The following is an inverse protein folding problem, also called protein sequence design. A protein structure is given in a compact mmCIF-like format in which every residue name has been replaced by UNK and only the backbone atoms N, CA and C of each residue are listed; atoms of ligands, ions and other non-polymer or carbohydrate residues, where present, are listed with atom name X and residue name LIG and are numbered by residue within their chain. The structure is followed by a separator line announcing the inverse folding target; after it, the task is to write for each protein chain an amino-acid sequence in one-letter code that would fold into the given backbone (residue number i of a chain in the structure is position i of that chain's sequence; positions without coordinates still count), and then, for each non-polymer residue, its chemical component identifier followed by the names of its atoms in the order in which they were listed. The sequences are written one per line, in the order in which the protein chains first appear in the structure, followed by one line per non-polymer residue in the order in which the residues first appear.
data_IF_841926185629
#
_entry.id   IF_841926185629
#
_cell.length_a   1.000
_cell.length_b   1.000
_cell.length_c   1.000
_cell.angle_alpha   90.00
_cell.angle_beta   90.00
_cell.angle_gamma   90.00
#
_symmetry.space_group_name_H-M   'P 1'
#
loop_
_entity.id
_entity.type
_entity.pdbx_description
1 polymer ?
#
# COMPACT_ATOMS: atom_id res chain seq x y z
N UNK A 1 -21.32 45.54 -52.99
CA UNK A 1 -21.35 45.55 -51.47
C UNK A 1 -21.85 44.64 -50.48
N UNK A 2 -23.14 45.02 -50.28
CA UNK A 2 -23.79 44.20 -49.11
C UNK A 2 -24.15 42.56 -49.49
N UNK A 3 -24.13 42.07 -50.37
CA UNK A 3 -24.23 40.48 -50.61
C UNK A 3 -22.82 39.70 -50.18
N UNK A 4 -21.72 40.72 -50.13
CA UNK A 4 -20.15 39.86 -49.88
C UNK A 4 -20.66 39.97 -48.22
N UNK A 5 -21.19 40.86 -47.57
CA UNK A 5 -20.70 40.80 -46.52
C UNK A 5 -22.05 39.91 -45.87
N UNK A 6 -22.93 39.37 -45.82
CA UNK A 6 -23.82 38.36 -45.53
C UNK A 6 -23.01 37.37 -45.69
N UNK A 7 -22.47 36.65 -46.72
CA UNK A 7 -22.18 35.39 -46.92
C UNK A 7 -20.83 34.98 -45.93
N UNK A 8 -19.80 36.05 -45.59
CA UNK A 8 -18.80 36.18 -44.69
C UNK A 8 -19.28 35.67 -43.24
N UNK A 9 -20.35 36.25 -43.01
CA UNK A 9 -21.33 36.34 -41.39
C UNK A 9 -21.98 35.03 -41.28
N UNK A 10 -22.36 34.40 -42.51
CA UNK A 10 -22.91 33.02 -42.34
C UNK A 10 -22.27 32.32 -42.48
N UNK A 11 -20.70 31.85 -43.06
CA UNK A 11 -19.70 31.22 -43.03
C UNK A 11 -19.19 31.35 -41.43
N UNK A 12 -18.45 32.38 -40.97
CA UNK A 12 -18.48 32.59 -39.94
C UNK A 12 -19.11 31.93 -38.52
N UNK A 13 -19.95 32.50 -38.74
CA UNK A 13 -21.35 31.56 -37.95
C UNK A 13 -21.40 29.87 -37.73
N UNK A 14 -21.20 29.81 -39.27
CA UNK A 14 -20.97 27.84 -39.51
C UNK A 14 -19.82 27.61 -38.71
N UNK A 15 -18.28 28.22 -39.27
CA UNK A 15 -17.72 27.95 -38.69
C UNK A 15 -17.33 28.33 -37.44
N UNK A 16 -17.75 29.00 -36.37
CA UNK A 16 -18.54 28.98 -34.81
C UNK A 16 -19.06 27.63 -34.62
N UNK A 17 -19.95 27.22 -35.30
CA UNK A 17 -20.93 26.45 -34.94
C UNK A 17 -20.44 25.03 -34.89
N UNK A 18 -19.61 24.77 -35.81
CA UNK A 18 -18.86 23.42 -36.36
C UNK A 18 -17.60 23.49 -35.27
N UNK A 19 -16.64 24.54 -34.93
CA UNK A 19 -15.35 24.85 -33.77
C UNK A 19 -16.48 24.23 -32.17
N UNK A 20 -17.66 25.01 -32.08
CA UNK A 20 -18.41 24.46 -30.90
C UNK A 20 -18.52 22.87 -30.78
N UNK A 21 -19.05 22.62 -31.81
CA UNK A 21 -19.53 20.93 -32.11
C UNK A 21 -18.23 20.11 -31.98
N UNK A 22 -17.14 20.70 -32.29
CA UNK A 22 -16.06 19.93 -32.43
C UNK A 22 -15.50 19.61 -31.16
N UNK A 23 -15.35 20.77 -30.02
CA UNK A 23 -15.27 21.04 -28.79
C UNK A 23 -16.20 19.99 -28.43
N UNK A 24 -17.20 20.14 -28.45
CA UNK A 24 -18.49 19.20 -27.76
C UNK A 24 -17.79 17.64 -27.71
N UNK A 25 -17.88 17.09 -29.17
CA UNK A 25 -17.14 16.48 -29.71
C UNK A 25 -16.18 15.27 -29.31
N UNK A 26 -15.20 16.43 -28.69
CA UNK A 26 -13.35 16.13 -28.12
C UNK A 26 -13.82 16.04 -26.39
N UNK A 27 -14.89 16.68 -26.10
CA UNK A 27 -15.18 16.90 -25.01
C UNK A 27 -15.78 15.18 -24.16
N UNK A 28 -17.17 14.45 -25.16
CA UNK A 28 -17.64 13.70 -25.20
C UNK A 28 -16.94 12.61 -24.75
N UNK A 29 -16.23 12.75 -25.90
CA UNK A 29 -14.91 11.66 -26.34
C UNK A 29 -14.05 11.03 -25.24
N UNK A 30 -13.34 12.45 -24.59
CA UNK A 30 -12.61 12.53 -23.47
C UNK A 30 -13.53 11.89 -22.45
N UNK A 31 -14.41 12.23 -21.93
CA UNK A 31 -15.41 11.65 -20.95
C UNK A 31 -15.70 10.48 -21.24
N UNK A 32 -16.28 10.07 -22.20
CA UNK A 32 -15.88 8.41 -22.55
C UNK A 32 -14.83 7.73 -22.06
N UNK A 33 -13.48 7.98 -22.66
CA UNK A 33 -12.70 7.59 -22.15
C UNK A 33 -12.13 7.26 -20.49
N UNK A 34 -12.31 8.52 -20.35
CA UNK A 34 -12.21 8.39 -18.35
C UNK A 34 -12.88 7.65 -17.39
N UNK A 35 -14.45 7.44 -17.69
CA UNK A 35 -15.63 6.61 -17.32
C UNK A 35 -14.94 5.17 -17.63
N UNK A 36 -14.50 5.03 -19.22
CA UNK A 36 -14.10 3.63 -19.58
C UNK A 36 -12.85 2.88 -18.78
N UNK A 37 -11.98 4.37 -18.38
CA UNK A 37 -10.55 3.71 -17.36
C UNK A 37 -11.03 3.69 -16.08
N UNK A 38 -11.71 4.26 -15.70
CA UNK A 38 -12.29 3.84 -13.89
C UNK A 38 -13.03 3.45 -13.42
N UNK A 39 -14.23 2.39 -14.61
CA UNK A 39 -14.69 1.39 -14.41
C UNK A 39 -13.95 0.18 -14.36
N UNK A 40 -13.39 -0.28 -15.54
CA UNK A 40 -12.10 -1.23 -15.71
C UNK A 40 -11.18 -1.34 -14.57
N UNK A 41 -10.57 -0.08 -13.83
CA UNK A 41 -10.16 -0.11 -12.55
C UNK A 41 -11.10 -0.39 -11.14
N UNK A 42 -12.27 0.26 -10.79
CA UNK A 42 -13.18 0.04 -10.04
C UNK A 42 -13.72 -1.60 -9.98
N UNK A 43 -13.60 -1.80 -11.25
CA UNK A 43 -14.05 -3.94 -11.29
C UNK A 43 -13.35 -4.61 -11.09
N UNK A 44 -11.83 -4.11 -11.30
CA UNK A 44 -10.40 -5.20 -10.93
C UNK A 44 -10.32 -4.43 -9.64
N UNK A 45 -10.61 -3.43 -8.91
CA UNK A 45 -10.50 -3.71 -7.82
C UNK A 45 -11.07 -4.16 -6.39
N UNK A 46 -12.34 -4.59 -7.35
CA UNK A 46 -13.68 -5.35 -6.45
C UNK A 46 -13.39 -7.02 -7.11
N UNK A 47 -12.46 -6.99 -7.82
CA UNK A 47 -12.39 -8.24 -8.19
C UNK A 47 -12.97 -9.19 -9.11
N UNK A 48 -13.58 -8.26 -9.90
CA UNK A 48 -15.30 -8.97 -10.49
C UNK A 48 -14.49 -9.10 -11.82
N UNK A 49 -15.54 -10.38 -12.66
CA UNK A 49 -15.50 -11.00 -13.97
C UNK A 49 -16.34 -9.68 -14.60
N UNK A 50 -16.51 -9.21 -16.14
CA UNK A 50 -17.47 -8.87 -16.19
C UNK A 50 -18.97 -9.22 -16.54
N UNK A 51 -18.81 -10.79 -16.26
CA UNK A 51 -20.42 -11.63 -15.96
C UNK A 51 -20.50 -11.64 -14.19
N UNK A 52 -19.85 -11.06 -13.17
CA UNK A 52 -19.90 -11.48 -11.90
C UNK A 52 -20.41 -9.98 -11.52
N UNK A 53 -19.96 -8.73 -12.49
CA UNK A 53 -20.57 -7.71 -12.42
C UNK A 53 -21.90 -7.69 -12.96
N UNK A 54 -22.27 -7.98 -13.95
CA UNK A 54 -23.66 -8.01 -14.28
C UNK A 54 -24.83 -8.65 -13.66
N UNK A 55 -24.26 -10.03 -13.13
CA UNK A 55 -24.76 -10.77 -12.12
C UNK A 55 -25.50 -9.75 -10.90
N UNK A 56 -24.40 -9.05 -10.45
CA UNK A 56 -24.29 -8.17 -9.20
C UNK A 56 -25.30 -6.98 -9.57
N UNK A 57 -24.94 -6.53 -10.63
CA UNK A 57 -26.48 -5.46 -11.21
C UNK A 57 -27.48 -5.94 -11.18
N UNK A 58 -28.05 -7.30 -11.21
CA UNK A 58 -29.32 -7.57 -11.51
C UNK A 58 -29.13 -8.22 -12.87
N UNK A 59 -28.58 -8.31 -13.73
CA UNK A 59 -28.32 -8.24 -15.29
C UNK A 59 -29.17 -7.14 -16.50
N UNK A 60 -29.76 -6.02 -15.53
CA UNK A 60 -30.18 -4.64 -15.98
C UNK A 60 -29.41 -4.48 -16.96
N UNK A 61 -27.80 -4.71 -16.77
CA UNK A 61 -26.54 -4.48 -17.91
C UNK A 61 -25.88 -5.94 -17.94
N UNK A 62 -25.74 -5.94 -19.66
CA UNK A 62 -25.64 -6.92 -20.19
C UNK A 62 -24.04 -7.08 -19.81
N UNK A 63 -23.24 -8.37 -20.02
CA UNK A 63 -21.70 -8.57 -20.14
C UNK A 63 -20.85 -7.86 -21.17
N UNK A 64 -22.03 -7.58 -22.33
CA UNK A 64 -21.47 -7.22 -23.52
C UNK A 64 -21.36 -5.34 -23.36
N UNK A 65 -22.55 -4.84 -22.78
CA UNK A 65 -22.45 -3.48 -22.60
C UNK A 65 -21.60 -3.15 -21.70
N UNK A 66 -21.34 -4.06 -20.52
CA UNK A 66 -20.01 -3.47 -19.72
C UNK A 66 -18.71 -3.60 -20.02
N UNK A 67 -18.53 -4.47 -21.43
CA UNK A 67 -17.17 -4.68 -22.29
C UNK A 67 -17.65 -3.88 -22.83
N UNK A 68 -18.21 -2.50 -24.13
CA UNK A 68 -18.51 -1.50 -24.66
C UNK A 68 -18.08 -0.27 -23.59
N UNK A 69 -18.95 -0.04 -22.51
CA UNK A 69 -18.27 0.69 -21.42
C UNK A 69 -16.80 0.99 -20.95
N UNK A 70 -16.38 -0.18 -20.88
CA UNK A 70 -14.85 -0.21 -20.47
C UNK A 70 -14.00 -0.24 -21.46
N UNK A 71 -14.29 -0.59 -22.62
CA UNK A 71 -13.67 -0.04 -23.58
C UNK A 71 -14.22 1.34 -24.50
N UNK A 72 -14.84 2.03 -23.73
CA UNK A 72 -15.01 3.85 -24.78
C UNK A 72 -16.15 3.83 -25.54
N UNK A 73 -16.63 2.61 -26.18
CA UNK A 73 -17.16 2.54 -26.95
C UNK A 73 -18.80 2.77 -26.82
N UNK A 74 -19.10 3.45 -25.56
CA UNK A 74 -20.25 3.53 -25.52
C UNK A 74 -20.80 4.16 -23.61
N UNK A 75 -21.16 5.28 -23.68
CA UNK A 75 -21.50 5.85 -22.52
C UNK A 75 -22.64 5.12 -21.52
N UNK A 76 -22.54 4.89 -20.37
CA UNK A 76 -23.51 4.21 -19.66
C UNK A 76 -24.49 5.62 -19.25
N UNK A 77 -25.74 5.32 -19.38
CA UNK A 77 -26.73 6.72 -19.18
C UNK A 77 -26.54 6.90 -17.32
N UNK A 78 -27.21 7.99 -16.92
CA UNK A 78 -27.48 8.26 -15.43
C UNK A 78 -27.81 7.14 -14.57
N UNK A 79 -28.95 6.70 -14.56
CA UNK A 79 -29.61 5.50 -13.83
C UNK A 79 -28.28 4.21 -13.59
N UNK A 80 -27.64 4.21 -14.85
CA UNK A 80 -26.76 3.01 -15.81
C UNK A 80 -25.40 3.10 -14.54
N UNK A 81 -24.95 4.37 -14.32
CA UNK A 81 -23.69 5.24 -13.82
C UNK A 81 -24.06 4.64 -12.37
N UNK A 82 -25.36 5.04 -11.95
CA UNK A 82 -25.83 5.10 -10.31
C UNK A 82 -25.50 3.50 -9.86
N UNK A 83 -26.04 2.54 -10.85
CA UNK A 83 -26.60 1.39 -10.88
C UNK A 83 -24.73 0.64 -10.47
N UNK A 84 -23.84 0.93 -11.31
CA UNK A 84 -22.24 0.42 -11.29
C UNK A 84 -21.86 0.91 -10.26
N UNK A 85 -22.01 2.67 -9.73
CA UNK A 85 -21.51 2.82 -8.47
C UNK A 85 -21.85 2.13 -7.54
N UNK A 86 -23.10 2.00 -7.00
CA UNK A 86 -23.64 1.17 -5.71
C UNK A 86 -22.97 -0.66 -6.10
N UNK A 87 -22.90 -0.96 -7.34
CA UNK A 87 -22.64 -2.67 -7.44
C UNK A 87 -20.99 -2.42 -7.06
N UNK A 88 -20.44 -1.40 -7.80
CA UNK A 88 -18.42 -1.29 -6.80
C UNK A 88 -18.17 -0.95 -5.67
N UNK A 89 -19.37 -0.24 -5.08
CA UNK A 89 -19.31 0.35 -3.99
C UNK A 89 -18.21 1.67 -4.18
N UNK A 90 -18.52 2.56 -5.13
CA UNK A 90 -17.61 3.53 -5.47
C UNK A 90 -18.56 4.37 -5.34
N UNK A 91 -18.27 5.91 -5.52
CA UNK A 91 -19.20 7.16 -5.86
C UNK A 91 -19.12 7.66 -7.14
N UNK A 92 -20.00 8.19 -7.96
CA UNK A 92 -20.21 8.28 -8.72
C UNK A 92 -19.42 9.31 -9.52
N UNK A 93 -18.69 9.84 -8.39
CA UNK A 93 -17.58 11.25 -8.81
C UNK A 93 -16.29 10.68 -8.86
N UNK A 94 -15.82 9.40 -8.64
CA UNK A 94 -14.65 8.51 -9.18
C UNK A 94 -15.05 7.92 -10.67
N UNK A 95 -16.09 7.84 -10.88
CA UNK A 95 -16.15 7.73 -12.82
C UNK A 95 -15.85 8.30 -13.18
N UNK A 96 -16.06 9.94 -13.25
CA UNK A 96 -16.10 10.90 -13.63
C UNK A 96 -14.30 11.62 -13.53
N UNK A 97 -13.67 10.78 -12.01
CA UNK A 97 -12.75 11.80 -11.67
C UNK A 97 -11.37 11.34 -13.02
N UNK A 98 -10.46 12.19 -12.95
CA UNK A 98 -9.35 12.57 -14.15
C UNK A 98 -8.10 12.05 -13.16
N UNK A 99 -7.33 11.18 -13.05
CA UNK A 99 -6.29 11.36 -12.74
C UNK A 99 -4.98 12.11 -13.01
N UNK A 100 -4.87 13.05 -12.06
CA UNK A 100 -4.08 14.47 -11.89
C UNK A 100 -2.40 13.71 -12.36
N UNK A 101 -2.01 12.17 -11.74
CA UNK A 101 -0.82 11.89 -11.95
C UNK A 101 -1.25 10.44 -12.48
N UNK A 102 -0.96 9.92 -13.65
CA UNK A 102 -0.81 8.46 -14.05
C UNK A 102 0.26 7.73 -13.36
N UNK A 103 0.46 7.16 -12.08
CA UNK A 103 0.78 6.03 -11.49
C UNK A 103 1.39 4.81 -12.35
N UNK A 104 2.40 4.48 -12.52
CA UNK A 104 3.03 2.92 -13.00
C UNK A 104 3.76 2.69 -11.62
N UNK A 105 3.07 1.29 -11.40
CA UNK A 105 4.27 0.36 -10.45
C UNK A 105 5.23 -0.37 -11.21
N UNK A 106 6.19 -0.06 -10.99
CA UNK A 106 7.82 -0.68 -11.53
C UNK A 106 8.27 -1.13 -10.17
N UNK A 107 9.22 -1.70 -10.77
CA UNK A 107 10.16 -3.00 -9.69
C UNK A 107 9.69 -3.72 -8.75
N UNK A 108 8.26 -4.19 -8.79
CA UNK A 108 7.40 -5.08 -8.21
C UNK A 108 7.59 -6.16 -7.34
N UNK A 109 7.89 -6.47 -6.45
CA UNK A 109 8.41 -7.39 -5.57
C UNK A 109 7.21 -7.70 -4.36
N UNK A 110 6.50 -9.19 -4.38
CA UNK A 110 5.62 -9.36 -3.23
C UNK A 110 6.19 -10.36 -2.25
N UNK A 111 5.75 -10.16 -1.19
CA UNK A 111 5.91 -11.01 0.12
C UNK A 111 4.45 -11.93 0.35
N UNK A 112 5.07 -13.09 -0.23
CA UNK A 112 3.57 -14.01 -0.24
C UNK A 112 3.60 -14.39 0.90
N UNK A 113 2.82 -15.16 1.47
CA UNK A 113 2.47 -16.34 2.26
C UNK A 113 2.70 -17.88 1.37
N UNK A 114 2.78 -18.64 1.73
CA UNK A 114 3.16 -19.98 0.83
C UNK A 114 1.96 -20.24 -0.21
N UNK A 115 0.73 -19.68 -0.10
CA UNK A 115 -0.24 -19.44 -1.35
C UNK A 115 0.18 -18.91 -2.36
N UNK A 116 0.37 -19.24 -3.51
CA UNK A 116 0.11 -18.27 -4.67
C UNK A 116 -0.71 -17.37 -4.94
N UNK A 117 -0.75 -16.20 -4.78
CA UNK A 117 -1.52 -14.94 -5.33
C UNK A 117 -2.07 -15.63 -6.66
N UNK A 118 -3.31 -15.89 -7.12
CA UNK A 118 -3.91 -15.73 -8.08
C UNK A 118 -3.55 -14.79 -9.16
N UNK A 119 -3.81 -14.70 -10.34
CA UNK A 119 -3.86 -13.33 -11.53
C UNK A 119 -4.83 -12.12 -10.84
N UNK A 120 -5.78 -12.83 -10.26
CA UNK A 120 -6.97 -11.82 -10.36
C UNK A 120 -6.33 -11.00 -9.12
N UNK A 121 -5.89 -11.90 -7.73
CA UNK A 121 -5.28 -11.40 -6.72
C UNK A 121 -4.55 -10.16 -6.81
N UNK A 122 -3.66 -10.42 -7.78
CA UNK A 122 -2.55 -9.50 -8.12
C UNK A 122 -2.76 -8.29 -8.71
N UNK A 123 -3.70 -8.94 -9.35
CA UNK A 123 -4.50 -7.50 -10.04
C UNK A 123 -5.23 -6.48 -9.29
N UNK A 124 -6.01 -7.00 -8.35
CA UNK A 124 -7.08 -6.33 -7.17
C UNK A 124 -5.92 -5.46 -5.97
N UNK A 125 -4.86 -6.23 -6.19
CA UNK A 125 -3.81 -5.44 -4.99
C UNK A 125 -2.95 -4.15 -6.38
N UNK A 126 -2.46 -4.73 -7.36
CA UNK A 126 -2.28 -3.67 -8.24
C UNK A 126 -3.05 -2.34 -8.13
N UNK A 127 -4.19 -2.83 -8.66
CA UNK A 127 -5.35 -1.67 -8.59
C UNK A 127 -5.55 -0.79 -7.52
N UNK A 128 -5.50 -1.83 -6.62
CA UNK A 128 -5.61 -0.50 -5.31
C UNK A 128 -4.47 0.07 -4.90
N UNK A 129 -3.73 0.05 -5.33
CA UNK A 129 -1.87 0.35 -4.81
C UNK A 129 -2.51 1.39 -5.80
N UNK A 130 -2.52 1.56 -6.84
CA UNK A 130 -2.16 2.15 -7.72
C UNK A 130 -3.68 3.64 -7.72
N UNK A 131 -4.65 3.46 -7.42
CA UNK A 131 -5.92 4.36 -7.06
C UNK A 131 -5.15 5.50 -5.58
N UNK A 132 -4.58 4.50 -4.56
CA UNK A 132 -4.19 5.18 -3.10
C UNK A 132 -3.19 5.70 -3.74
N UNK A 133 -2.41 5.22 -4.37
CA UNK A 133 -0.82 6.44 -4.77
C UNK A 133 -0.95 7.57 -6.04
N UNK A 134 -2.46 7.10 -7.05
CA UNK A 134 -2.41 8.20 -7.66
C UNK A 134 -3.25 9.73 -6.66
N UNK A 135 -3.78 8.97 -5.38
CA UNK A 135 -4.35 10.24 -4.46
C UNK A 135 -3.59 10.91 -4.14
N UNK A 136 -3.00 9.73 -3.50
CA UNK A 136 -1.59 10.52 -2.59
C UNK A 136 -0.56 11.44 -3.34
N UNK A 137 0.10 11.26 -4.57
CA UNK A 137 0.36 12.00 -5.26
C UNK A 137 -0.08 13.20 -5.81
N UNK A 138 -1.27 13.24 -5.99
CA UNK A 138 -1.96 14.23 -6.37
C UNK A 138 -2.25 15.27 -5.70
N UNK A 139 -1.89 14.64 -4.06
CA UNK A 139 -2.16 15.69 -2.77
C UNK A 139 -1.22 16.56 -2.26
N UNK A 140 -0.19 15.85 -2.95
CA UNK A 140 1.30 16.14 -2.74
C UNK A 140 1.59 17.14 -3.60
N UNK A 141 0.98 16.83 -5.06
CA UNK A 141 1.31 18.49 -6.27
C UNK A 141 0.66 19.45 -5.89
N UNK A 142 -0.36 18.77 -4.99
CA UNK A 142 -1.40 20.26 -4.91
C UNK A 142 -0.99 21.25 -3.54
N UNK A 143 -0.56 20.44 -2.67
CA UNK A 143 0.51 21.29 -1.57
C UNK A 143 1.66 21.73 -1.97
N UNK A 144 1.98 21.49 -3.58
CA UNK A 144 3.55 22.04 -3.54
C UNK A 144 4.57 21.29 -2.84
N UNK A 145 4.45 19.97 -2.51
CA UNK A 145 5.79 19.04 -1.72
C UNK A 145 6.59 18.81 -2.63
N UNK A 146 7.72 19.22 -3.14
CA UNK A 146 8.76 18.78 -3.92
C UNK A 146 10.03 18.16 -3.48
N UNK A 147 9.54 17.41 -2.37
CA UNK A 147 10.76 16.97 -1.40
C UNK A 147 11.54 16.13 -2.11
N UNK A 148 12.69 16.20 -2.41
CA UNK A 148 13.88 14.81 -2.42
C UNK A 148 14.16 14.01 -1.63
N UNK A 149 14.02 12.91 -1.77
CA UNK A 149 13.77 12.13 -0.90
C UNK A 149 15.66 11.09 -1.05
N UNK A 150 16.69 11.10 -0.58
CA UNK A 150 17.67 10.59 -0.01
C UNK A 150 17.85 9.25 -0.01
N UNK A 151 17.51 8.32 -0.60
CA UNK A 151 17.21 6.76 0.17
C UNK A 151 18.98 5.90 0.56
N UNK A 152 18.66 5.48 1.54
CA UNK A 152 19.34 4.50 1.93
C UNK A 152 19.80 3.18 0.88
N UNK A 153 21.14 2.89 0.86
CA UNK A 153 20.98 1.48 0.35
C UNK A 153 22.34 1.09 0.17
N UNK A 154 22.58 0.24 0.85
CA UNK A 154 23.58 -0.65 1.32
C UNK A 154 24.66 -0.89 0.48
N UNK A 155 26.07 -0.03 0.46
CA UNK A 155 27.03 -0.46 -0.48
C UNK A 155 27.57 -1.40 -0.95
N UNK A 156 27.34 -2.32 -0.53
CA UNK A 156 27.86 -3.63 -0.72
C UNK A 156 26.75 -4.78 -1.50
N UNK A 157 27.10 -5.76 -2.00
CA UNK A 157 26.17 -7.11 -2.24
C UNK A 157 26.17 -8.04 -0.99
N UNK A 158 25.02 -8.53 -0.85
CA UNK A 158 24.52 -9.17 0.63
C UNK A 158 24.76 -10.20 -0.37
N UNK A 159 25.41 -11.37 0.46
CA UNK A 159 25.52 -12.68 -0.09
C UNK A 159 25.42 -13.33 1.53
N UNK A 160 25.99 -13.15 2.82
CA UNK A 160 25.75 -13.51 3.93
C UNK A 160 24.66 -12.80 4.77
N UNK A 161 24.20 -13.70 5.78
CA UNK A 161 23.71 -13.67 7.12
C UNK A 161 24.64 -12.26 7.61
N UNK A 162 25.50 -12.41 7.83
CA UNK A 162 26.00 -11.21 8.22
C UNK A 162 26.24 -10.01 8.11
N UNK A 163 26.51 -9.82 6.35
CA UNK A 163 25.68 -9.07 5.62
C UNK A 163 24.57 -7.91 5.86
N UNK A 164 23.55 -9.28 5.98
CA UNK A 164 22.51 -8.78 5.98
C UNK A 164 21.93 -8.06 7.65
N UNK A 165 23.04 -8.16 8.82
CA UNK A 165 22.61 -8.13 9.79
C UNK A 165 23.45 -6.76 10.12
N UNK A 166 24.82 -6.60 9.20
CA UNK A 166 25.25 -4.82 8.95
C UNK A 166 24.84 -4.04 8.62
N UNK A 167 24.09 -4.64 7.40
CA UNK A 167 23.34 -3.13 6.81
C UNK A 167 21.94 -3.21 7.82
N UNK A 168 21.53 -3.83 8.00
CA UNK A 168 20.77 -3.54 9.30
C UNK A 168 20.82 -2.45 10.63
N UNK A 169 22.48 -2.72 11.03
CA UNK A 169 22.73 -1.77 11.70
C UNK A 169 23.21 -0.58 11.56
N UNK A 170 23.74 -0.59 9.89
CA UNK A 170 24.40 0.74 9.64
C UNK A 170 23.07 1.50 8.84
N UNK A 171 22.18 1.25 9.14
CA UNK A 171 20.85 1.85 8.68
C UNK A 171 20.15 2.26 9.80
N UNK A 172 19.96 1.86 10.74
CA UNK A 172 19.68 2.21 12.16
C UNK A 172 20.92 3.26 12.48
N UNK A 173 22.07 3.51 12.07
CA UNK A 173 23.07 4.56 12.64
C UNK A 173 23.08 5.81 11.58
N UNK A 174 22.66 5.32 10.56
CA UNK A 174 22.16 6.38 9.46
C UNK A 174 21.24 6.92 9.76
N UNK A 175 20.06 6.47 10.48
CA UNK A 175 18.72 7.15 10.88
C UNK A 175 18.76 7.48 12.32
N UNK A 176 19.70 6.93 12.94
CA UNK A 176 20.10 7.68 14.38
C UNK A 176 19.06 6.96 14.99
N UNK A 177 18.28 5.67 15.30
CA UNK A 177 17.69 4.81 15.79
C UNK A 177 18.25 4.38 16.61
N UNK A 178 19.57 4.32 16.91
CA UNK A 178 20.36 3.75 18.30
C UNK A 178 19.60 2.05 18.47
N UNK A 179 20.20 1.45 19.59
CA UNK A 179 19.22 0.40 19.98
C UNK A 179 18.16 0.13 20.36
N UNK A 180 17.50 1.26 20.49
CA UNK A 180 16.15 1.07 21.53
C UNK A 180 15.05 0.35 20.45
N UNK A 181 14.15 0.10 20.91
CA UNK A 181 12.45 -0.11 20.35
C UNK A 181 11.90 0.73 19.64
N UNK A 182 12.08 0.40 18.08
CA UNK A 182 10.76 1.12 17.06
C UNK A 182 9.46 1.39 17.66
N UNK A 183 8.93 2.20 18.30
CA UNK A 183 7.86 2.37 18.94
C UNK A 183 6.62 2.42 17.85
N UNK A 184 6.74 2.92 16.23
CA UNK A 184 6.08 2.35 15.34
C UNK A 184 6.93 2.41 13.87
N UNK A 185 6.60 1.93 13.42
CA UNK A 185 7.50 0.85 11.87
C UNK A 185 6.98 1.79 10.84
N UNK A 186 5.65 2.04 10.74
CA UNK A 186 4.80 2.69 9.32
C UNK A 186 5.54 4.04 9.35
N UNK A 187 5.60 4.95 10.60
CA UNK A 187 5.49 6.37 10.75
C UNK A 187 6.94 6.48 10.38
N UNK A 188 7.90 5.97 11.31
CA UNK A 188 9.21 6.24 11.11
C UNK A 188 9.57 5.58 9.14
N UNK A 189 9.16 5.14 8.68
CA UNK A 189 9.51 4.97 7.15
C UNK A 189 8.61 6.17 6.53
N UNK A 190 7.64 6.40 6.43
CA UNK A 190 6.69 7.76 6.51
C UNK A 190 8.00 8.74 6.46
N UNK A 191 8.22 9.46 7.62
CA UNK A 191 9.27 10.29 8.50
C UNK A 191 10.92 10.22 7.30
N UNK A 192 11.03 8.72 7.07
CA UNK A 192 12.12 8.89 5.80
C UNK A 192 11.86 8.57 4.74
N UNK A 193 10.73 9.49 4.08
CA UNK A 193 9.93 9.81 2.72
C UNK A 193 9.61 8.24 2.32
N UNK A 194 9.35 7.05 2.42
CA UNK A 194 8.72 6.08 1.60
C UNK A 194 7.12 6.40 1.64
N UNK A 195 6.70 6.08 0.75
CA UNK A 195 4.83 6.41 0.57
C UNK A 195 4.76 5.20 0.55
N UNK A 196 4.49 4.47 2.29
CA UNK A 196 3.41 3.58 2.80
C UNK A 196 1.99 3.96 2.74
N UNK A 197 1.63 2.60 2.16
CA UNK A 197 -0.16 2.80 1.85
C UNK A 197 -0.50 1.53 2.44
N UNK A 198 -1.78 1.59 3.30
CA UNK A 198 -2.34 0.01 3.73
C UNK A 198 -3.52 -0.09 2.47
N UNK A 199 -3.85 -0.94 1.99
CA UNK A 199 -4.77 -1.85 1.44
C UNK A 199 -5.65 -2.76 1.65
N UNK A 200 -6.97 -2.51 1.55
CA UNK A 200 -8.35 -3.98 1.61
C UNK A 200 -7.48 -4.98 0.91
N UNK A 201 -7.02 -6.57 1.41
CA UNK A 201 -5.98 -7.19 0.04
C UNK A 201 -6.91 -8.48 0.99
N UNK A 202 -6.60 -9.38 -0.69
CA UNK A 202 -6.92 -11.03 -0.97
C UNK A 202 -6.10 -11.82 0.14
N UNK A 203 -6.01 -12.89 0.78
CA UNK A 203 -5.64 -13.93 1.80
C UNK A 203 -4.78 -13.90 0.80
N UNK A 204 -3.29 -14.45 1.70
CA UNK A 204 -1.71 -14.59 1.34
C UNK A 204 -1.45 -12.92 0.75
N UNK A 205 -1.83 -12.27 0.80
CA UNK A 205 -0.90 -10.98 0.58
C UNK A 205 -0.39 -10.21 1.66
N UNK A 206 0.83 -9.93 2.12
CA UNK A 206 1.13 -9.26 3.34
C UNK A 206 1.31 -8.23 3.12
N UNK A 207 2.31 -8.12 2.22
CA UNK A 207 3.21 -6.50 1.69
C UNK A 207 3.64 -6.79 0.09
N UNK A 208 4.11 -5.88 -0.28
CA UNK A 208 4.84 -5.64 -1.64
C UNK A 208 5.23 -4.19 -1.61
N UNK A 209 7.13 -4.07 -2.28
CA UNK A 209 7.72 -2.80 -2.17
C UNK A 209 7.69 -2.99 -3.75
N UNK A 210 7.87 -1.73 -4.35
CA UNK A 210 7.77 -0.74 -5.69
C UNK A 210 8.33 0.40 -6.04
N UNK A 211 8.55 0.82 -7.48
CA UNK A 211 8.53 2.02 -7.39
C UNK A 211 7.78 3.00 -7.82
N UNK A 212 7.52 4.45 -8.08
CA UNK A 212 6.63 5.34 -8.90
C UNK A 212 7.21 6.29 -9.07
N UNK A 213 7.99 6.75 -9.98
CA UNK A 213 8.92 6.92 -10.25
C UNK A 213 10.26 6.89 -9.56
N UNK A 214 10.95 7.95 -9.27
CA UNK A 214 11.89 8.08 -8.07
C UNK A 214 11.55 7.59 -6.87
N UNK A 215 10.12 7.62 -6.34
CA UNK A 215 9.99 6.98 -5.07
C UNK A 215 9.39 5.33 -4.97
N UNK A 216 10.50 5.29 -3.39
CA UNK A 216 9.94 3.95 -3.14
C UNK A 216 9.00 3.54 -2.19
N UNK A 217 8.02 2.88 -2.65
CA UNK A 217 6.88 2.57 -2.28
C UNK A 217 6.69 1.31 -0.95
N UNK A 218 6.29 0.97 -0.35
CA UNK A 218 5.81 -0.02 0.63
C UNK A 218 4.03 -0.33 0.64
N UNK A 219 3.53 -1.31 0.33
CA UNK A 219 1.92 -1.78 0.41
C UNK A 219 2.06 -2.49 1.34
N UNK A 220 1.03 -2.30 2.59
CA UNK A 220 1.05 -3.37 3.04
C UNK A 220 -0.91 -3.93 3.34
N UNK A 221 -1.35 -4.78 3.87
CA UNK A 221 -1.73 -5.49 4.22
C UNK A 221 -2.95 -4.20 5.21
N UNK A 222 -4.21 -3.93 4.97
CA UNK A 222 -4.73 -3.32 5.82
C UNK A 222 -5.20 -4.12 7.18
N UNK A 223 -5.04 -3.77 8.70
CA UNK A 223 -5.31 -4.57 9.59
C UNK A 223 -6.24 -3.81 10.52
N UNK A 224 -7.44 -4.61 10.67
CA UNK A 224 -8.34 -4.37 11.51
C UNK A 224 -7.80 -3.83 12.78
N UNK A 225 -8.50 -2.62 13.31
CA UNK A 225 -8.04 -2.99 14.97
C UNK A 225 -8.35 -3.42 16.05
N UNK A 226 -9.11 -5.00 15.47
CA UNK A 226 -9.02 -6.22 16.74
C UNK A 226 -8.13 -6.59 16.68
N UNK A 227 -7.10 -6.91 15.69
CA UNK A 227 -6.36 -7.90 15.38
C UNK A 227 -4.69 -7.66 15.89
N UNK A 228 -4.52 -7.57 16.93
CA UNK A 228 -3.35 -7.23 17.38
C UNK A 228 -1.72 -8.14 17.29
N UNK A 229 -2.27 -9.31 16.70
CA UNK A 229 -1.02 -9.96 16.54
C UNK A 229 -0.61 -9.70 15.33
N UNK A 230 -1.43 -9.40 14.26
CA UNK A 230 -1.28 -8.43 13.05
C UNK A 230 -0.23 -7.18 13.00
N UNK A 231 -0.25 -6.90 14.01
CA UNK A 231 0.62 -5.37 14.10
C UNK A 231 1.84 -5.97 14.10
N UNK A 232 2.30 -6.74 15.37
CA UNK A 232 3.69 -7.31 15.25
C UNK A 232 3.91 -7.93 13.58
N UNK A 233 3.08 -9.01 13.12
CA UNK A 233 3.57 -9.01 11.32
C UNK A 233 3.81 -7.99 10.45
N UNK A 234 2.99 -7.00 10.53
CA UNK A 234 2.91 -6.17 9.74
C UNK A 234 3.92 -5.12 9.88
N UNK A 235 4.36 -4.89 11.17
CA UNK A 235 6.07 -4.46 11.58
C UNK A 235 6.94 -5.13 10.53
N UNK A 236 6.70 -6.38 10.66
CA UNK A 236 7.99 -7.05 10.25
C UNK A 236 7.99 -6.95 9.03
N UNK A 237 6.51 -7.35 8.08
CA UNK A 237 6.58 -7.10 6.91
C UNK A 237 7.07 -5.77 6.23
N UNK A 238 6.98 -4.78 6.59
CA UNK A 238 7.07 -3.40 6.52
C UNK A 238 8.70 -3.04 6.31
N UNK A 239 9.07 -3.83 7.27
CA UNK A 239 10.96 -3.96 7.25
C UNK A 239 11.52 -4.94 6.38
N UNK A 240 10.77 -5.99 5.81
CA UNK A 240 11.09 -6.50 4.67
C UNK A 240 11.01 -6.43 3.54
N UNK A 241 9.79 -5.60 3.28
CA UNK A 241 9.61 -4.79 2.21
C UNK A 241 10.97 -3.42 1.98
N UNK A 242 10.95 -3.24 3.24
CA UNK A 242 12.26 -1.82 3.45
C UNK A 242 13.80 -2.78 3.00
N UNK A 243 13.63 -4.03 3.11
CA UNK A 243 15.28 -4.76 2.79
C UNK A 243 14.96 -4.70 1.55
N UNK A 244 14.26 -4.71 0.91
CA UNK A 244 14.26 -4.88 -0.71
C UNK A 244 14.81 -3.82 -1.71
N UNK A 245 13.99 -2.55 -0.60
CA UNK A 245 14.88 -1.60 -1.08
C UNK A 245 16.33 -0.75 -0.92
N UNK A 246 16.40 -1.84 0.16
CA UNK A 246 18.15 -1.76 1.07
C UNK A 246 19.21 -2.12 0.22
N UNK A 247 18.99 -3.55 0.48
CA UNK A 247 19.89 -4.84 -0.01
C UNK A 247 20.26 -4.44 -1.38
N UNK A 248 21.52 -4.86 -2.00
CA UNK A 248 21.70 -5.11 -3.64
C UNK A 248 22.02 -6.82 -3.38
N UNK A 249 21.69 -7.38 -4.09
CA UNK A 249 21.85 -8.92 -4.23
C UNK A 249 22.63 -9.18 -5.72
N UNK A 250 23.24 -10.07 -5.56
CA UNK A 250 23.80 -10.74 -6.88
C UNK A 250 22.80 -11.19 -7.81
N UNK A 251 22.91 -11.37 -9.06
CA UNK A 251 22.22 -11.51 -10.49
C UNK A 251 21.60 -12.86 -10.20
N UNK A 252 22.25 -14.01 -10.06
CA UNK A 252 22.36 -15.09 -9.29
C UNK A 252 21.53 -15.92 -8.16
N UNK A 253 21.66 -14.61 -6.50
CA UNK A 253 21.39 -15.45 -6.32
C UNK A 253 19.85 -15.91 -6.16
N UNK A 254 19.42 -17.38 -5.64
CA UNK A 254 18.71 -17.49 -5.70
C UNK A 254 17.08 -16.75 -4.82
N UNK A 255 16.15 -17.10 -5.31
CA UNK A 255 15.12 -15.85 -4.68
C UNK A 255 15.24 -16.47 -3.24
N UNK A 256 14.87 -17.91 -2.77
CA UNK A 256 14.26 -18.09 -1.53
C UNK A 256 15.59 -17.59 -0.55
N UNK A 257 16.73 -17.89 -1.10
CA UNK A 257 17.93 -17.29 -0.57
C UNK A 257 17.74 -15.31 -0.05
N UNK A 258 17.59 -14.98 -0.97
CA UNK A 258 16.97 -13.45 -0.95
C UNK A 258 15.94 -13.13 0.07
N UNK A 259 14.96 -13.96 0.01
CA UNK A 259 13.88 -14.03 0.82
C UNK A 259 13.77 -14.11 2.53
N UNK A 260 15.22 -15.04 2.37
CA UNK A 260 16.34 -15.11 3.80
C UNK A 260 16.83 -14.00 4.34
N UNK A 261 17.49 -13.55 3.66
CA UNK A 261 18.33 -12.22 3.72
C UNK A 261 17.73 -11.18 3.96
N UNK A 262 16.59 -10.39 3.51
CA UNK A 262 15.08 -9.91 4.25
C UNK A 262 14.87 -9.93 4.70
N UNK A 263 14.31 -11.59 5.74
CA UNK A 263 13.74 -11.95 6.99
C UNK A 263 14.94 -11.81 8.38
N UNK A 264 16.50 -11.70 7.46
CA UNK A 264 17.70 -11.54 8.82
C UNK A 264 17.88 -9.94 8.96
N UNK A 265 17.69 -9.14 7.91
CA UNK A 265 17.76 -8.05 8.21
C UNK A 265 16.60 -7.09 9.06
N UNK A 266 15.34 -7.31 8.57
CA UNK A 266 14.14 -7.80 8.75
C UNK A 266 14.05 -7.70 11.14
N UNK A 267 14.45 -8.62 11.33
CA UNK A 267 14.55 -8.87 12.54
C UNK A 267 15.61 -8.35 13.32
N UNK A 268 16.80 -8.48 12.48
CA UNK A 268 18.03 -7.38 12.87
C UNK A 268 17.64 -6.00 13.20
N UNK A 269 16.72 -5.56 12.70
CA UNK A 269 16.73 -3.70 12.44
C UNK A 269 15.51 -3.65 13.58
N UNK A 270 14.52 -5.12 14.17
CA UNK A 270 14.08 -4.45 14.96
C UNK A 270 14.22 -4.98 16.20
N UNK A 271 15.10 -6.10 16.31
CA UNK A 271 15.49 -6.42 17.56
C UNK A 271 17.55 -6.51 17.88
N UNK A 272 18.35 -5.87 17.96
CA UNK A 272 19.47 -5.18 17.29
C UNK A 272 20.40 -6.59 18.55
N UNK A 273 21.92 -7.23 17.54
CA UNK A 273 22.26 -7.87 17.63
C UNK A 273 22.85 -8.20 19.41
N UNK A 274 22.79 -6.40 20.20
CA UNK A 274 24.20 -6.58 21.19
C UNK A 274 22.89 -5.96 22.54
N UNK A 275 21.94 -5.80 21.87
CA UNK A 275 20.37 -5.66 22.79
C UNK A 275 20.07 -7.38 23.09
N UNK A 276 19.86 -8.15 21.94
CA UNK A 276 19.32 -9.46 22.04
C UNK A 276 20.58 -10.00 22.97
N UNK A 277 21.51 -10.33 22.69
CA UNK A 277 23.12 -10.94 23.53
C UNK A 277 23.10 -10.39 24.74
N UNK A 278 22.14 -9.55 24.74
CA UNK A 278 22.16 -8.36 26.75
C UNK A 278 21.13 -9.41 27.14
N UNK A 279 19.98 -9.31 26.32
CA UNK A 279 18.84 -9.83 27.30
C UNK A 279 18.45 -10.93 27.67
N UNK A 280 19.05 -11.84 26.19
CA UNK A 280 19.12 -13.52 26.23
C UNK A 280 19.95 -14.15 26.75
N UNK A 281 21.10 -13.51 26.97
CA UNK A 281 22.48 -13.92 28.44
C UNK A 281 22.90 -14.90 28.08
N UNK A 282 23.49 -15.00 26.86
CA UNK A 282 24.20 -16.48 25.81
C UNK A 282 23.45 -17.77 25.70
N UNK A 283 24.08 -18.80 26.05
CA UNK A 283 23.27 -20.05 25.20
C UNK A 283 21.81 -20.23 26.19
N UNK A 284 21.06 -21.09 24.88
CA UNK A 284 19.98 -20.88 25.87
C UNK A 284 18.77 -22.71 25.23
N UNK A 285 18.07 -23.65 26.60
CA UNK A 285 17.82 -24.52 26.06
C UNK A 285 15.84 -24.23 25.94
N UNK A 286 15.46 -23.63 26.59
CA UNK A 286 13.72 -23.06 26.39
C UNK A 286 13.65 -21.92 26.58
N UNK A 287 13.06 -21.03 26.54
CA UNK A 287 12.27 -20.42 26.95
C UNK A 287 10.53 -19.86 27.47
N UNK A 288 10.70 -19.26 28.22
CA UNK A 288 9.75 -19.14 29.19
C UNK A 288 8.32 -18.32 28.56
N UNK A 289 6.99 -18.60 28.68
CA UNK A 289 6.25 -17.98 27.64
C UNK A 289 6.14 -16.23 28.41
N UNK A 290 5.82 -16.35 29.42
CA UNK A 290 5.79 -14.76 30.02
C UNK A 290 7.31 -14.14 29.97
N UNK A 291 8.16 -14.97 29.58
CA UNK A 291 9.69 -14.20 28.84
C UNK A 291 9.42 -13.87 27.44
N UNK A 292 9.02 -14.66 26.83
CA UNK A 292 8.48 -14.02 25.19
C UNK A 292 7.56 -12.70 25.51
N UNK A 293 6.75 -13.11 25.73
CA UNK A 293 5.21 -11.96 26.18
C UNK A 293 6.42 -10.69 26.72
N UNK A 294 7.40 -10.92 27.36
CA UNK A 294 7.61 -9.26 27.67
C UNK A 294 8.79 -8.79 26.65
N UNK A 295 9.26 -9.71 25.83
CA UNK A 295 9.75 -9.54 24.72
C UNK A 295 9.24 -8.99 23.41
N UNK A 296 8.07 -9.48 23.02
CA UNK A 296 7.26 -9.31 22.02
C UNK A 296 7.15 -8.30 22.31
N UNK A 297 6.07 -7.63 23.71
CA UNK A 297 5.48 -6.63 24.59
C UNK A 297 6.29 -5.04 24.17
N UNK A 298 7.86 -5.68 24.14
CA UNK A 298 8.87 -4.72 24.02
C UNK A 298 9.62 -4.36 22.65
N UNK A 299 9.72 -5.07 22.15
CA UNK A 299 10.15 -4.88 20.74
C UNK A 299 9.17 -4.99 19.50
N UNK A 300 7.96 -5.50 19.89
CA UNK A 300 7.12 -5.42 18.98
C UNK A 300 7.57 -6.85 17.83
N UNK A 301 8.12 -7.95 17.87
CA UNK A 301 8.51 -8.79 17.07
C UNK A 301 7.79 -10.37 17.96
N UNK A 302 7.18 -10.87 16.84
CA UNK A 302 6.46 -12.43 17.55
C UNK A 302 7.71 -13.13 18.27
N UNK A 303 6.86 -14.09 18.85
CA UNK A 303 7.72 -15.38 19.40
C UNK A 303 8.86 -16.27 18.50
N UNK A 304 8.07 -17.11 17.16
CA UNK A 304 8.72 -17.06 16.22
C UNK A 304 10.03 -16.42 15.76
N UNK A 305 9.93 -15.00 15.58
CA UNK A 305 10.84 -14.13 14.78
C UNK A 305 11.82 -14.02 16.05
N UNK A 306 11.14 -14.08 17.47
CA UNK A 306 12.38 -14.17 18.41
C UNK A 306 13.35 -15.30 18.74
N UNK A 307 12.95 -16.55 18.21
CA UNK A 307 13.08 -18.01 18.01
C UNK A 307 14.32 -18.33 17.25
N UNK A 308 14.36 -17.33 15.56
CA UNK A 308 15.09 -17.45 14.86
C UNK A 308 15.93 -16.48 15.18
N UNK A 309 15.90 -15.51 15.33
CA UNK A 309 16.80 -14.18 15.95
C UNK A 309 17.87 -14.66 16.76
N UNK A 310 17.74 -15.69 17.82
CA UNK A 310 18.51 -16.66 19.03
C UNK A 310 19.27 -17.07 17.88
N UNK A 311 18.24 -18.11 17.63
CA UNK A 311 19.19 -19.37 16.96
C UNK A 311 20.56 -18.53 15.65
N UNK A 312 19.94 -17.89 14.81
CA UNK A 312 21.09 -16.64 13.91
C UNK A 312 22.10 -16.27 14.96
N UNK A 313 21.73 -15.55 16.00
CA UNK A 313 22.80 -15.22 17.05
C UNK A 313 23.90 -16.21 18.20
N UNK A 314 23.79 -17.63 17.58
CA UNK A 314 24.15 -18.91 17.88
C UNK A 314 24.05 -18.93 19.71
N UNK A 315 22.91 -18.32 20.31
CA UNK A 315 22.09 -18.01 21.64
C UNK A 315 21.41 -19.49 21.60
N UNK A 316 20.51 -20.03 20.61
CA UNK A 316 20.00 -21.23 20.19
C UNK A 316 20.62 -22.20 19.14
N UNK A 317 20.92 -23.57 19.48
CA UNK A 317 21.31 -24.24 18.58
C UNK A 317 19.80 -24.77 17.67
N UNK A 318 20.49 -25.52 16.50
CA UNK A 318 19.00 -26.02 15.71
C UNK A 318 18.48 -26.82 16.29
N UNK A 319 18.42 -27.95 16.96
CA UNK A 319 18.12 -28.87 17.70
C UNK A 319 17.07 -28.64 18.82
N UNK A 320 17.44 -27.09 19.46
CA UNK A 320 16.71 -26.45 20.53
C UNK A 320 15.43 -25.38 19.47
N UNK A 321 15.55 -24.84 18.42
CA UNK A 321 14.82 -24.04 17.66
C UNK A 321 14.01 -25.40 17.29
N UNK A 322 14.28 -26.04 16.63
CA UNK A 322 13.29 -27.49 16.10
C UNK A 322 12.35 -27.73 17.26
N UNK A 323 12.81 -27.63 18.67
CA UNK A 323 11.87 -27.95 19.52
C UNK A 323 10.82 -27.15 19.78
N UNK A 324 11.27 -25.64 20.12
CA UNK A 324 10.60 -24.14 19.78
C UNK A 324 9.45 -24.31 19.59
N UNK A 325 9.74 -24.17 17.88
CA UNK A 325 9.08 -24.63 17.06
C UNK A 325 7.76 -25.50 16.98
N UNK A 326 7.71 -27.18 17.35
CA UNK A 326 6.81 -27.94 17.24
C UNK A 326 5.90 -27.24 18.59
N UNK A 327 6.57 -27.07 19.98
CA UNK A 327 5.93 -26.02 20.95
C UNK A 327 5.00 -24.99 20.41
N UNK A 328 5.12 -24.48 19.74
CA UNK A 328 4.67 -23.21 19.17
C UNK A 328 3.49 -23.33 18.43
N UNK A 329 3.14 -24.59 17.62
CA UNK A 329 2.60 -25.50 16.63
C UNK A 329 1.79 -25.92 17.82
N UNK A 330 2.48 -26.99 18.56
CA UNK A 330 1.41 -27.76 19.47
C UNK A 330 0.48 -26.44 20.43
N UNK A 331 0.82 -25.49 20.82
CA UNK A 331 0.01 -24.08 21.50
C UNK A 331 -0.92 -23.88 20.43
N UNK A 332 -1.18 -23.85 18.97
CA UNK A 332 -1.80 -23.56 18.51
C UNK A 332 -1.32 -22.09 18.54
N UNK A 333 -0.35 -21.39 18.13
CA UNK A 333 0.29 -19.86 18.42
C UNK A 333 0.56 -19.53 16.45
N UNK A 334 0.60 -20.60 15.88
CA UNK A 334 0.79 -20.56 14.43
C UNK A 334 -0.55 -20.08 14.00
N UNK A 335 -1.35 -20.40 14.58
CA UNK A 335 -2.90 -19.69 14.12
C UNK A 335 -3.64 -18.65 14.39
N UNK A 336 -4.32 -18.04 13.54
CA UNK A 336 -4.36 -16.48 13.52
C UNK A 336 -5.03 -16.03 15.13
N UNK A 337 -4.34 -14.80 15.35
CA UNK A 337 -4.39 -14.16 16.61
C UNK A 337 -4.00 -15.00 17.84
N UNK A 338 -3.31 -16.46 17.76
CA UNK A 338 -3.20 -17.19 18.73
C UNK A 338 -1.85 -16.66 19.74
N UNK A 339 -1.43 -16.31 19.26
CA UNK A 339 0.23 -15.76 20.13
C UNK A 339 -0.53 -15.14 20.86
N UNK A 340 0.12 -15.30 22.25
CA UNK A 340 -0.02 -14.21 23.51
C UNK A 340 0.35 -13.12 23.65
N UNK A 341 0.24 -11.90 24.45
CA UNK A 341 1.25 -10.42 24.28
C UNK A 341 0.53 -9.72 23.65
N UNK A 342 0.32 -8.23 24.02
CA UNK A 342 -0.07 -7.32 22.86
C UNK A 342 1.06 -6.35 23.04
N UNK A 343 1.50 -5.86 21.26
CA UNK A 343 2.80 -4.90 20.93
C UNK A 343 1.33 -3.31 21.18
N UNK A 344 1.74 -2.35 21.52
CA UNK A 344 0.56 -1.49 21.89
C UNK A 344 1.98 0.13 20.84
N UNK A 345 1.01 -0.16 19.50
CA UNK A 345 1.40 0.52 18.07
C UNK A 345 0.51 0.43 17.29
N UNK A 346 0.41 1.70 16.16
CA UNK A 346 -0.87 1.48 15.37
C UNK A 346 -0.68 1.41 14.27
N UNK A 347 0.58 1.47 13.65
CA UNK A 347 1.45 0.61 12.52
C UNK A 347 0.23 0.89 11.47
N UNK A 348 -0.04 2.27 11.53
CA UNK A 348 -1.44 2.64 9.80
C UNK A 348 -0.71 4.23 9.48
N UNK A 349 -0.32 3.82 8.48
CA UNK A 349 -0.14 5.19 7.58
C UNK A 349 -0.77 6.57 7.95
N UNK A 350 -0.09 7.47 8.16
CA UNK A 350 -1.03 8.58 8.72
C UNK A 350 -0.60 9.99 8.13
N UNK A 351 0.49 9.64 7.30
CA UNK A 351 0.78 11.08 6.70
C UNK A 351 -0.04 11.55 5.27
N UNK A 352 -0.42 10.30 4.40
CA UNK A 352 -1.64 11.28 3.87
C UNK A 352 -2.85 11.80 4.46
N UNK A 353 -3.44 11.21 5.80
CA UNK A 353 -4.61 11.62 6.27
C UNK A 353 -3.92 13.34 7.09
N UNK A 354 -2.62 13.37 7.63
CA UNK A 354 -2.36 15.02 7.67
C UNK A 354 -2.55 15.48 6.30
N UNK A 355 -1.81 15.23 5.20
CA UNK A 355 -1.51 16.07 3.93
C UNK A 355 -3.05 16.82 3.87
N UNK A 356 -4.43 15.94 3.78
CA UNK A 356 -6.14 15.68 3.72
C UNK A 356 -6.16 17.42 4.47
N UNK A 357 -5.75 16.90 5.94
CA UNK A 357 -6.16 18.42 6.90
C UNK A 357 -5.39 19.26 6.71
N UNK A 358 -4.00 19.23 6.05
CA UNK A 358 -3.38 20.40 5.71
C UNK A 358 -3.73 21.10 5.00
N UNK A 359 -4.37 20.29 3.93
CA UNK A 359 -4.55 21.40 2.32
C UNK A 359 -6.42 21.48 3.06
N UNK A 360 -7.27 21.29 3.77
CA UNK A 360 -8.06 21.97 4.62
C UNK A 360 -8.04 23.02 5.04
N UNK A 361 -7.04 23.30 5.95
CA UNK A 361 -6.54 24.02 7.02
C UNK A 361 -5.88 25.66 6.31
N UNK A 362 -5.50 25.03 4.79
CA UNK A 362 -4.58 25.92 3.64
C UNK A 362 -5.41 26.73 3.19
N UNK A 363 -7.23 25.79 2.76
CA UNK A 363 -7.88 26.57 2.10
C UNK A 363 -7.31 25.98 0.68
N UNK A 364 -6.56 25.06 0.29
CA UNK A 364 -5.98 24.55 -1.15
C UNK A 364 -7.12 23.65 -1.43
N UNK A 365 -7.64 22.66 -0.43
CA UNK A 365 -8.65 22.10 -0.88
C UNK A 365 -10.09 22.32 -0.05
N UNK A 366 -11.11 21.66 -0.67
CA UNK A 366 -12.80 21.69 -0.54
C UNK A 366 -13.32 20.89 -0.06
N UNK A 367 -13.97 20.62 1.05
CA UNK A 367 -14.33 19.20 1.50
C UNK A 367 -14.81 18.07 0.83
N UNK A 368 -14.84 18.74 -0.22
CA UNK A 368 -15.41 17.29 -1.28
C UNK A 368 -13.83 16.91 -2.30
N UNK A 369 -13.32 18.07 -2.67
CA UNK A 369 -11.89 17.50 -3.34
C UNK A 369 -10.60 16.65 -1.79
N UNK A 370 -11.40 17.24 -0.54
CA UNK A 370 -10.06 16.09 0.66
C UNK A 370 -10.89 15.23 0.90
N UNK A 371 -12.21 15.16 0.83
CA UNK A 371 -12.58 13.74 1.04
C UNK A 371 -13.01 12.66 -0.32
N UNK A 372 -12.18 13.01 -1.28
CA UNK A 372 -12.02 11.85 -2.54
C UNK A 372 -10.83 12.08 -2.52
N UNK A 373 -9.87 12.81 -2.25
CA UNK A 373 -8.44 12.37 -2.01
C UNK A 373 -8.26 11.70 -0.73
N UNK A 374 -9.07 11.39 0.27
CA UNK A 374 -9.31 11.22 1.52
C UNK A 374 -9.48 9.32 1.28
N UNK A 375 -10.63 9.48 0.15
CA UNK A 375 -10.48 8.01 -0.62
C UNK A 375 -12.05 7.91 0.65
N UNK A 376 -12.84 8.74 1.11
CA UNK A 376 -13.93 8.32 1.67
C UNK A 376 -14.39 9.61 1.56
N UNK A 377 -16.16 9.58 2.22
CA UNK A 377 -17.24 9.99 1.88
C UNK A 377 -17.19 11.49 2.40
N UNK A 378 -17.97 12.35 2.01
CA UNK A 378 -17.36 14.18 2.53
C UNK A 378 -18.23 13.79 4.04
N UNK A 379 -19.30 13.43 4.10
CA UNK A 379 -20.21 13.19 5.61
C UNK A 379 -19.03 12.67 7.00
N UNK A 380 -18.46 11.62 5.92
CA UNK A 380 -17.48 11.19 7.51
C UNK A 380 -16.57 11.63 6.98
N UNK A 381 -15.70 12.50 6.41
CA UNK A 381 -14.56 13.62 6.65
C UNK A 381 -15.20 14.67 7.39
N UNK A 382 -16.38 15.13 7.46
CA UNK A 382 -16.89 16.28 8.60
C UNK A 382 -17.08 15.70 9.86
N UNK A 383 -17.24 14.47 10.09
CA UNK A 383 -17.35 14.08 11.14
C UNK A 383 -16.07 14.08 12.27
N UNK A 384 -14.82 13.50 11.06
CA UNK A 384 -13.60 13.77 11.73
C UNK A 384 -12.81 15.24 12.18
N UNK A 385 -13.52 16.37 11.22
CA UNK A 385 -13.40 17.88 11.19
C UNK A 385 -13.71 18.88 12.62
N UNK A 386 -13.38 18.11 13.72
CA UNK A 386 -13.71 18.77 15.10
C UNK A 386 -12.73 20.04 15.32
N UNK A 387 -12.96 21.15 14.89
CA UNK A 387 -12.49 21.92 15.26
C UNK A 387 -11.77 22.51 16.46
N UNK A 388 -10.78 22.45 17.25
CA UNK A 388 -10.23 22.85 18.27
C UNK A 388 -10.12 24.73 17.97
N UNK A 389 -11.81 25.02 18.47
CA UNK A 389 -11.59 26.63 18.44
C UNK A 389 -11.91 26.98 19.73
#
# INVERSE_FOLDING_TARGET
MRLVWCKLVDDWLYFCKFVNNMNDLKQVQNAKKMIAARLLSARRMAGLSLQDLADKMGNDVTKQSLSKYENGKMKPDAKGLLALANALNISVDYLYSIPAVNVKLENIEYRKKSVKLSSIDDAIVIERAVDVFERYLELEDLLQLNDKYEYFVFDRLVLTAQDAEEAAAELRNVWELGNDPIPDVVEMLEDKGYLVVDIDAPDGFDGMKATVGDRKVVVLKKVLHNELNDIVRKRFTALHELAHHVLKFPNDLRSKERELLCHIFASAFLYPADMARKELLGARFHFFERELIILKERWGISFLAIFHRANHLGILNDSVLRKLNMGFRKRGYHLYNAEPGRFSSREVPTRMERLVFLGLAKEVLTINEAAFLAGMGAWKLREQMQLMI
#
